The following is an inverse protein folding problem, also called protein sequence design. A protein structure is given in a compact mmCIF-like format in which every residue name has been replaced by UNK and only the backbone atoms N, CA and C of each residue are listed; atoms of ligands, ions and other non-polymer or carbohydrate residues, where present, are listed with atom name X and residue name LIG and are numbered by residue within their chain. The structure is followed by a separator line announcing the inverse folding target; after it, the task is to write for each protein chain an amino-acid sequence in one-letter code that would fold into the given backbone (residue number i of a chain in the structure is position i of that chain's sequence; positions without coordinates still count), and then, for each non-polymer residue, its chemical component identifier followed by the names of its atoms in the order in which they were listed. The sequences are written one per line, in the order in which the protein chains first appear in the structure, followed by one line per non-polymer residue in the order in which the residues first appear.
data_IF_037890360562
#
_entry.id   IF_037890360562
#
_cell.length_a   1.000
_cell.length_b   1.000
_cell.length_c   1.000
_cell.angle_alpha   90.00
_cell.angle_beta   90.00
_cell.angle_gamma   90.00
#
_symmetry.space_group_name_H-M   'P 1'
#
loop_
_entity.id
_entity.type
_entity.pdbx_description
1 polymer ?
#
# COMPACT_ATOMS: atom_id res chain seq x y z
N UNK A 1 -9.54 10.04 -6.10
CA UNK A 1 -10.30 9.25 -4.50
C UNK A 1 -9.87 9.79 -3.26
N UNK A 2 -10.53 9.72 -1.86
CA UNK A 2 -9.49 10.18 -0.82
C UNK A 2 -10.44 9.08 0.27
N UNK A 3 -9.61 8.22 1.20
CA UNK A 3 -9.96 7.40 1.61
C UNK A 3 -11.02 7.89 2.90
N UNK A 4 -12.27 7.56 3.26
CA UNK A 4 -12.64 7.89 4.44
C UNK A 4 -12.84 6.42 5.58
N UNK A 5 -11.67 7.04 6.85
CA UNK A 5 -11.38 6.16 7.59
C UNK A 5 -12.18 5.52 8.32
N UNK A 6 -13.17 4.40 8.34
CA UNK A 6 -13.67 3.64 9.46
C UNK A 6 -15.20 3.27 8.20
N UNK A 7 -15.35 3.29 6.76
CA UNK A 7 -15.90 2.96 5.95
C UNK A 7 -15.66 1.40 5.58
N UNK A 8 -14.56 0.83 5.37
CA UNK A 8 -14.31 -0.29 5.10
C UNK A 8 -13.20 -0.13 3.58
N UNK A 9 -13.19 -0.62 2.78
CA UNK A 9 -12.51 -1.21 1.55
C UNK A 9 -13.58 -1.03 0.73
N UNK A 10 -13.08 -0.27 -0.79
CA UNK A 10 -13.90 -0.71 -1.82
C UNK A 10 -12.95 -1.52 -2.84
N UNK A 11 -13.73 -1.84 -3.57
CA UNK A 11 -13.91 -2.66 -4.79
C UNK A 11 -13.77 -2.59 -6.01
N UNK A 12 -12.77 -3.18 -7.14
CA UNK A 12 -13.71 -3.08 -8.14
C UNK A 12 -14.66 -4.06 -8.61
N UNK A 13 -15.53 -3.30 -9.64
CA UNK A 13 -16.88 -3.88 -10.04
C UNK A 13 -16.83 -5.10 -10.87
N UNK A 14 -15.35 -5.17 -11.72
CA UNK A 14 -15.13 -5.90 -12.56
C UNK A 14 -13.98 -7.13 -12.00
N UNK A 15 -14.27 -8.07 -12.28
CA UNK A 15 -13.03 -9.42 -11.55
C UNK A 15 -11.53 -9.53 -12.91
N UNK A 16 -10.74 -9.39 -12.59
CA UNK A 16 -9.67 -9.64 -13.13
C UNK A 16 -9.04 -11.14 -13.23
N UNK A 17 -8.36 -11.82 -14.26
CA UNK A 17 -6.99 -12.67 -14.27
C UNK A 17 -5.90 -11.93 -14.22
N UNK A 18 -5.49 -12.36 -15.65
CA UNK A 18 -3.62 -11.69 -16.18
C UNK A 18 -4.45 -9.97 -16.26
N UNK A 19 -3.72 -9.44 -15.70
CA UNK A 19 -3.80 -7.86 -15.59
C UNK A 19 -2.70 -7.13 -15.56
N UNK A 20 -2.70 -5.88 -16.56
CA UNK A 20 -1.50 -4.70 -15.80
C UNK A 20 -2.12 -3.79 -15.00
N UNK A 21 -2.02 -3.16 -14.00
CA UNK A 21 -2.89 -2.32 -13.36
C UNK A 21 -1.56 -0.97 -13.44
N UNK A 22 -1.75 0.20 -13.57
CA UNK A 22 -1.51 1.18 -13.13
C UNK A 22 -2.06 2.06 -12.15
N UNK A 23 -1.77 2.43 -11.52
CA UNK A 23 -2.71 3.82 -10.41
C UNK A 23 -1.06 4.63 -9.60
N UNK A 24 -2.04 5.86 -9.13
CA UNK A 24 -1.02 6.87 -8.71
C UNK A 24 -2.11 7.46 -7.43
N UNK A 25 -0.76 7.32 -5.98
CA UNK A 25 -1.79 7.25 -4.72
C UNK A 25 -0.48 9.00 -4.09
N UNK A 26 -1.35 9.67 -3.48
CA UNK A 26 -1.05 10.47 -2.52
C UNK A 26 -1.12 10.35 -1.42
N UNK A 27 0.14 9.98 -0.42
CA UNK A 27 0.14 10.19 1.53
C UNK A 27 -0.41 10.68 1.87
N UNK A 28 -1.36 11.02 3.05
CA UNK A 28 -1.16 12.15 4.02
C UNK A 28 0.05 12.70 4.61
N UNK A 29 -0.14 13.64 4.85
CA UNK A 29 0.85 14.57 5.81
C UNK A 29 0.51 14.01 7.27
N UNK A 30 1.32 13.53 7.95
CA UNK A 30 0.68 12.58 9.52
C UNK A 30 2.50 12.50 10.56
N UNK A 31 3.04 13.67 10.42
CA UNK A 31 4.51 14.09 11.20
C UNK A 31 4.09 12.94 12.62
N UNK A 32 3.15 12.84 13.20
CA UNK A 32 2.94 12.12 14.75
C UNK A 32 2.63 10.51 14.41
N UNK A 33 2.34 10.48 13.24
CA UNK A 33 2.69 8.64 13.00
C UNK A 33 3.60 8.00 12.74
N UNK A 34 3.70 7.06 13.46
CA UNK A 34 5.00 5.99 12.70
C UNK A 34 4.77 4.80 12.53
N UNK A 35 5.90 4.24 11.76
CA UNK A 35 5.43 2.89 11.17
C UNK A 35 4.78 2.36 10.41
N UNK A 36 3.90 1.22 10.38
CA UNK A 36 2.07 0.93 9.66
C UNK A 36 1.11 1.79 10.08
N UNK A 37 1.34 2.84 11.00
CA UNK A 37 0.28 3.68 11.11
C UNK A 37 0.19 4.90 10.30
N UNK A 38 1.24 5.26 9.62
CA UNK A 38 1.78 6.64 8.58
C UNK A 38 1.54 6.20 7.48
N UNK A 39 0.43 6.64 6.71
CA UNK A 39 -0.63 6.78 5.68
C UNK A 39 -0.30 5.16 4.91
N UNK A 40 -0.72 4.23 5.82
CA UNK A 40 -1.35 2.76 5.37
C UNK A 40 -1.78 3.15 4.48
N UNK A 41 -2.04 2.06 3.24
CA UNK A 41 -3.12 1.22 2.35
C UNK A 41 -2.66 0.00 1.70
N UNK A 42 -3.10 -0.24 1.05
CA UNK A 42 -3.02 -1.38 0.34
C UNK A 42 -4.06 -1.85 -1.15
N UNK A 43 -3.35 -2.01 -2.04
CA UNK A 43 -3.67 -2.45 -3.04
C UNK A 43 -3.60 -4.34 -3.48
N UNK A 44 -5.11 -4.85 -3.27
CA UNK A 44 -4.82 -5.99 -3.32
C UNK A 44 -5.32 -6.70 -4.61
N UNK A 45 -4.57 -7.70 -5.07
CA UNK A 45 -4.30 -8.39 -6.50
C UNK A 45 -5.69 -9.16 -6.06
N UNK A 46 -6.57 -9.35 -6.75
CA UNK A 46 -7.45 -10.15 -6.75
C UNK A 46 -8.22 -10.22 -5.58
N UNK A 47 -8.03 -9.58 -4.32
CA UNK A 47 -8.57 -9.83 -3.39
C UNK A 47 -7.81 -10.50 -2.28
N UNK A 48 -6.46 -11.05 -2.60
CA UNK A 48 -5.56 -11.81 -1.86
C UNK A 48 -4.20 -10.91 -1.86
N UNK A 49 -3.60 -10.51 -2.57
CA UNK A 49 -2.36 -10.23 -2.50
C UNK A 49 -1.70 -9.14 -1.98
N UNK A 50 -1.24 -8.24 -1.12
CA UNK A 50 -1.51 -6.93 -1.48
C UNK A 50 -0.36 -6.34 -1.78
N UNK A 51 -0.16 -5.47 -2.23
CA UNK A 51 1.02 -4.24 -2.57
C UNK A 51 0.59 -3.79 -1.43
N UNK A 52 1.70 -2.87 -1.00
CA UNK A 52 1.73 -2.67 0.37
C UNK A 52 1.41 -0.58 -0.42
N UNK A 53 0.90 0.12 0.31
CA UNK A 53 0.83 1.85 0.16
C UNK A 53 1.31 1.86 1.65
N UNK A 54 2.41 2.61 1.50
CA UNK A 54 2.94 3.08 3.22
C UNK A 54 3.86 4.08 3.24
N UNK A 55 3.84 5.31 3.99
CA UNK A 55 4.55 6.25 3.80
C UNK A 55 6.22 5.48 4.64
N UNK A 56 6.85 5.26 3.67
CA UNK A 56 8.12 4.32 4.20
C UNK A 56 9.18 5.50 3.84
N UNK A 57 8.93 7.16 3.46
CA UNK A 57 9.87 7.78 3.18
C UNK A 57 11.55 7.85 4.06
N UNK A 58 12.50 7.76 3.82
CA UNK A 58 13.84 7.86 4.69
C UNK A 58 14.08 6.57 5.64
N UNK A 59 13.25 5.32 5.32
CA UNK A 59 14.05 4.33 5.63
C UNK A 59 15.05 3.77 4.69
N UNK A 60 16.33 3.59 5.55
CA UNK A 60 17.24 3.10 4.58
C UNK A 60 16.97 1.70 4.14
N UNK A 61 16.43 0.32 4.93
CA UNK A 61 16.34 -0.46 4.49
C UNK A 61 14.89 -0.83 4.67
N UNK A 62 14.22 -1.22 3.64
CA UNK A 62 12.80 -1.90 3.62
C UNK A 62 12.39 -2.86 4.28
N UNK A 63 11.88 -3.18 5.05
CA UNK A 63 11.47 -4.54 5.29
C UNK A 63 9.86 -5.36 4.14
N UNK A 64 9.48 -6.02 4.88
CA UNK A 64 8.47 -6.68 4.15
C UNK A 64 7.24 -6.10 4.69
N UNK A 65 6.85 -5.20 5.46
CA UNK A 65 5.81 -4.26 5.39
C UNK A 65 5.70 -2.81 4.80
N UNK A 66 7.31 -2.58 4.30
CA UNK A 66 7.14 -1.26 3.43
C UNK A 66 6.52 -1.02 1.91
N UNK A 67 6.13 0.32 1.98
CA UNK A 67 5.69 0.88 0.09
C UNK A 67 6.78 0.10 -1.01
N UNK A 68 5.20 -0.70 -1.40
CA UNK A 68 6.23 -1.89 -2.71
C UNK A 68 6.15 -2.77 -2.65
N UNK A 69 6.38 -3.32 -1.35
CA UNK A 69 6.20 -4.79 -0.71
C UNK A 69 5.23 -5.61 -0.92
N UNK A 70 5.39 -7.03 -1.03
CA UNK A 70 4.43 -7.85 -0.85
C UNK A 70 3.77 -8.14 0.51
N UNK A 71 3.20 -7.57 1.20
CA UNK A 71 3.13 -7.51 2.38
C UNK A 71 3.27 -8.94 3.36
N UNK A 72 3.75 -8.88 4.26
CA UNK A 72 4.39 -10.28 4.96
C UNK A 72 5.19 -10.91 4.11
N UNK A 73 5.50 -10.84 2.87
CA UNK A 73 5.79 -11.87 1.95
C UNK A 73 7.57 -11.68 1.85
N UNK A 74 7.71 -10.31 0.88
CA UNK A 74 8.82 -10.05 0.27
C UNK A 74 8.89 -8.72 0.59
N UNK A 75 9.91 -8.03 1.15
CA UNK A 75 10.40 -6.53 0.98
C UNK A 75 10.12 -6.14 -0.33
N UNK A 76 10.28 -4.59 -0.65
CA UNK A 76 10.54 -3.78 -1.58
C UNK A 76 12.15 -3.68 -1.96
N UNK A 77 12.79 -4.18 -3.26
CA UNK A 77 14.02 -4.33 -3.95
C UNK A 77 14.84 -2.36 -3.27
N UNK A 78 13.79 -1.71 -3.38
CA UNK A 78 14.65 -0.08 -2.99
C UNK A 78 13.14 0.50 -2.60
N UNK A 79 13.53 1.33 -1.59
CA UNK A 79 12.31 2.46 -0.93
C UNK A 79 11.81 3.09 -2.05
N UNK A 80 10.45 2.96 -2.36
CA UNK A 80 10.11 4.22 -3.18
C UNK A 80 9.38 5.26 -2.41
#
# INVERSE_FOLDING_TARGET
MTVKKGTGDVVTQETFRDVQIHLEFRLPDMPEATGQAKGNSGVYIQGRYEIQVLDSYGFNIPGKGDCGGVYDVHAPLLNA
#
